data_IF_011810783324
#
_entry.id   IF_011810783324
#
_cell.length_a   1.000
_cell.length_b   1.000
_cell.length_c   1.000
_cell.angle_alpha   90.00
_cell.angle_beta   90.00
_cell.angle_gamma   90.00
#
_symmetry.space_group_name_H-M   'P 1'
#
loop_
_entity.id
_entity.type
_entity.pdbx_description
1 polymer ?
#
# COMPACT_ATOMS: atom_id res chain seq x y z
N UNK A 1 -4.97 -10.49 1.02
CA UNK A 1 -4.54 -11.35 -0.06
C UNK A 1 -2.88 -11.57 -0.73
N UNK A 2 -2.29 -10.84 -0.67
CA UNK A 2 -0.85 -10.72 -0.65
C UNK A 2 -0.14 -11.69 0.68
N UNK A 3 -0.18 -11.26 1.88
CA UNK A 3 0.09 -11.86 2.47
C UNK A 3 -0.05 -13.22 3.03
N UNK A 4 -1.26 -13.69 2.34
CA UNK A 4 -1.54 -15.20 2.18
C UNK A 4 -0.91 -16.08 1.13
N UNK A 5 -0.79 -15.12 -0.01
CA UNK A 5 -0.09 -15.99 -0.84
C UNK A 5 1.14 -16.11 -1.07
N UNK A 6 1.58 -15.01 0.19
CA UNK A 6 3.40 -15.12 0.06
C UNK A 6 3.75 -16.51 1.27
N UNK A 7 2.83 -16.75 1.73
CA UNK A 7 3.00 -17.55 2.59
C UNK A 7 2.32 -19.05 1.65
N UNK A 8 1.44 -19.02 1.65
CA UNK A 8 1.18 -20.16 0.70
C UNK A 8 2.29 -20.23 -0.83
N UNK A 9 3.12 -19.20 -1.65
CA UNK A 9 3.77 -19.21 -2.47
C UNK A 9 5.21 -20.06 -2.20
N UNK A 10 5.42 -19.57 -0.47
CA UNK A 10 6.55 -20.91 0.08
C UNK A 10 6.43 -22.37 -0.05
N UNK A 11 5.03 -22.71 0.39
CA UNK A 11 4.25 -23.90 0.59
C UNK A 11 3.70 -24.86 -0.77
N UNK A 12 4.30 -24.01 -1.60
CA UNK A 12 3.89 -24.96 -3.11
C UNK A 12 2.01 -24.59 -3.15
N UNK A 13 1.26 -24.21 -2.52
CA UNK A 13 0.24 -23.71 -3.18
C UNK A 13 -0.32 -22.11 -3.69
N UNK A 14 -0.57 -22.24 -5.06
CA UNK A 14 -1.05 -20.85 -5.79
C UNK A 14 0.04 -19.56 -5.34
N UNK A 15 0.13 -19.17 -6.73
CA UNK A 15 1.38 -18.02 -6.93
C UNK A 15 -0.18 -16.59 -6.48
N UNK A 16 0.21 -16.12 -5.45
CA UNK A 16 -0.02 -14.47 -4.88
C UNK A 16 -0.14 -13.89 -6.67
N UNK A 17 -1.63 -13.83 -6.74
CA UNK A 17 -2.36 -12.72 -7.29
C UNK A 17 -1.33 -11.70 -8.19
N UNK A 18 -0.77 -11.55 -9.36
CA UNK A 18 0.16 -10.75 -9.78
C UNK A 18 -0.73 -9.68 -9.87
N UNK A 19 -2.44 -9.15 -10.02
CA UNK A 19 -3.15 -8.30 -10.00
C UNK A 19 -3.17 -7.12 -8.58
N UNK A 20 -2.91 -7.96 -7.34
CA UNK A 20 -3.08 -7.24 -6.37
C UNK A 20 -1.93 -6.42 -6.39
N UNK A 21 -0.67 -6.05 -6.95
CA UNK A 21 0.43 -5.31 -6.79
C UNK A 21 -0.22 -3.83 -7.92
N UNK A 22 -0.55 -3.75 -9.32
CA UNK A 22 -1.06 -2.84 -10.04
C UNK A 22 -2.15 -2.17 -9.26
N UNK A 23 -3.37 -3.08 -8.48
CA UNK A 23 -4.30 -2.29 -7.70
C UNK A 23 -3.70 -1.42 -6.57
N UNK A 24 -2.75 -1.72 -5.82
CA UNK A 24 -1.94 -0.88 -4.85
C UNK A 24 -1.49 0.00 -5.25
N UNK A 25 -0.62 -0.39 -6.43
CA UNK A 25 -0.02 0.72 -6.67
C UNK A 25 -1.49 2.25 -7.75
N UNK A 26 -2.37 1.85 -8.18
CA UNK A 26 -3.56 2.92 -8.78
C UNK A 26 -3.98 3.32 -7.83
N UNK A 27 -4.16 3.00 -6.55
CA UNK A 27 -5.34 3.02 -5.55
C UNK A 27 -4.38 4.21 -4.58
N UNK A 28 -2.85 4.00 -4.30
CA UNK A 28 -1.86 4.17 -3.87
C UNK A 28 -1.80 6.26 -4.58
N UNK A 29 -1.54 5.70 -5.96
CA UNK A 29 -1.46 7.01 -6.23
C UNK A 29 -2.70 8.12 -6.11
N UNK A 30 -3.82 7.31 -6.92
CA UNK A 30 -5.12 8.17 -7.01
C UNK A 30 -5.15 8.78 -5.19
N UNK A 31 -5.21 8.64 -4.02
CA UNK A 31 -4.88 8.77 -2.95
C UNK A 31 -4.08 10.35 -2.53
N UNK A 32 -2.64 9.88 -2.59
CA UNK A 32 -1.54 10.93 -3.06
C UNK A 32 -1.99 12.09 -3.79
N UNK A 33 -2.17 11.79 -5.27
CA UNK A 33 -2.70 12.80 -6.25
C UNK A 33 -3.65 13.51 -5.72
N UNK A 34 -4.82 13.37 -5.49
CA UNK A 34 -6.15 13.52 -5.10
C UNK A 34 -6.25 14.51 -4.03
N UNK A 35 -4.86 13.90 -3.10
CA UNK A 35 -4.61 14.49 -1.57
C UNK A 35 -4.18 15.73 -2.33
N UNK A 36 -3.00 15.91 -2.66
CA UNK A 36 -2.51 17.24 -3.16
C UNK A 36 -3.28 17.95 -4.12
N UNK A 37 -3.83 17.43 -5.26
CA UNK A 37 -4.99 18.45 -6.10
C UNK A 37 -5.75 18.96 -5.44
N UNK A 38 -6.99 18.55 -4.05
CA UNK A 38 -7.52 18.69 -3.66
C UNK A 38 -7.27 19.94 -2.77
N UNK A 39 -6.26 19.91 -2.15
CA UNK A 39 -5.52 20.67 -1.19
C UNK A 39 -4.81 22.17 -1.87
N UNK A 40 -4.43 21.90 -3.45
CA UNK A 40 -4.14 23.01 -3.99
C UNK A 40 -2.39 22.92 -3.39
N UNK A 41 -1.97 21.76 -2.81
CA UNK A 41 -0.50 21.75 -2.66
C UNK A 41 0.20 20.67 -2.74
N UNK A 42 2.09 20.72 -2.93
CA UNK A 42 2.39 19.03 -2.93
C UNK A 42 2.22 18.53 -1.42
N UNK A 43 2.75 17.30 -1.06
CA UNK A 43 2.75 16.65 0.26
C UNK A 43 4.00 17.08 0.47
N UNK A 44 5.02 17.41 1.14
CA UNK A 44 6.19 17.57 2.01
C UNK A 44 6.47 17.27 3.86
N UNK A 45 7.49 17.38 4.00
CA UNK A 45 7.93 17.41 5.33
C UNK A 45 6.84 16.06 5.97
N UNK A 46 6.72 16.58 7.42
CA UNK A 46 5.97 15.55 8.20
C UNK A 46 4.31 15.17 7.83
N UNK A 47 3.87 15.65 6.69
CA UNK A 47 2.88 16.06 6.38
C UNK A 47 2.82 14.30 5.30
N UNK A 48 3.64 14.53 4.81
CA UNK A 48 4.31 13.12 3.92
C UNK A 48 4.13 11.56 4.53
N UNK A 49 4.98 11.94 5.90
CA UNK A 49 5.15 10.74 6.60
C UNK A 49 3.83 10.23 7.45
N UNK A 50 2.69 11.11 7.86
CA UNK A 50 1.86 11.17 8.00
C UNK A 50 0.76 10.13 7.34
N UNK A 51 0.41 10.77 6.01
CA UNK A 51 -0.20 10.27 4.80
C UNK A 51 0.25 8.95 4.22
N UNK A 52 2.09 8.71 4.16
CA UNK A 52 2.86 7.49 4.05
C UNK A 52 2.14 6.46 5.76
N UNK A 53 2.46 6.80 6.80
CA UNK A 53 1.60 5.99 7.60
C UNK A 53 0.17 5.56 7.83
N UNK A 54 -0.13 6.60 7.54
CA UNK A 54 -2.28 6.41 7.41
C UNK A 54 -2.79 5.72 6.14
N UNK A 55 -1.99 5.49 5.12
CA UNK A 55 -2.04 4.76 3.99
C UNK A 55 -1.87 3.07 4.23
N UNK A 56 -0.22 3.30 4.96
CA UNK A 56 -0.13 1.49 5.58
C UNK A 56 -0.63 1.26 6.74
N UNK A 57 -1.16 1.89 7.56
CA UNK A 57 -2.48 1.55 8.73
C UNK A 57 -3.35 1.04 7.94
N UNK A 58 -4.79 1.76 7.30
CA UNK A 58 -5.27 1.39 6.35
C UNK A 58 -5.03 0.48 5.42
N UNK A 59 -3.78 -0.36 4.83
CA UNK A 59 -3.43 -1.50 4.17
C UNK A 59 -3.45 -2.29 5.06
N UNK A 60 -2.71 -2.18 6.02
CA UNK A 60 -2.50 -3.49 6.66
C UNK A 60 -4.08 -3.95 7.76
N UNK A 61 -4.73 -2.84 7.97
CA UNK A 61 -6.28 -3.09 8.63
C UNK A 61 -7.22 -3.81 7.75
N UNK A 62 -7.15 -3.50 6.47
CA UNK A 62 -7.81 -4.15 5.50
C UNK A 62 -7.47 -5.33 4.65
N UNK A 63 -6.35 -5.55 4.89
CA UNK A 63 -5.56 -6.65 4.50
C UNK A 63 -5.87 -7.46 5.91
N UNK A 64 -5.90 -7.51 6.94
CA UNK A 64 -6.06 -8.07 8.26
C UNK A 64 -7.10 -8.52 8.09
N UNK A 65 -8.48 -7.89 7.84
CA UNK A 65 -10.20 -7.76 7.93
C UNK A 65 -10.70 -8.88 6.59
N UNK A 66 -9.31 -8.57 5.85
CA UNK A 66 -9.88 -9.76 4.50
C UNK A 66 -9.31 -11.00 4.49
N UNK A 67 -7.97 -10.98 5.66
CA UNK A 67 -7.46 -12.29 5.58
C UNK A 67 -7.90 -13.22 6.79
N UNK A 68 -8.98 -12.53 7.86
CA UNK A 68 -9.14 -13.59 9.03
C UNK A 68 -10.21 -14.02 8.35
N UNK A 69 -11.34 -14.27 7.55
CA UNK A 69 -12.33 -15.23 7.38
C UNK A 69 -11.32 -16.51 6.37
N UNK A 70 -10.53 -16.23 5.99
CA UNK A 70 -9.66 -17.14 5.01
C UNK A 70 -8.68 -18.06 5.95
N UNK A 71 -8.21 -17.07 7.74
CA UNK A 71 -7.19 -17.95 8.21
C UNK A 71 -8.18 -19.18 8.84
N UNK A 72 -9.25 -18.73 9.30
CA UNK A 72 -10.24 -19.70 9.80
C UNK A 72 -11.00 -20.21 9.29
N UNK A 73 -11.29 -20.34 7.72
CA UNK A 73 -11.89 -20.94 7.00
C UNK A 73 -10.94 -22.10 6.90
N UNK A 74 -9.97 -22.39 6.33
CA UNK A 74 -8.95 -23.43 6.18
C UNK A 74 -7.64 -23.38 7.06
N UNK A 75 -8.21 -23.12 8.69
CA UNK A 75 -7.74 -23.32 9.57
C UNK A 75 -6.09 -22.90 9.70
N UNK A 76 -5.63 -22.20 9.16
CA UNK A 76 -4.31 -21.70 8.37
C UNK A 76 -3.55 -20.92 10.39
N UNK A 77 -2.37 -21.40 10.83
CA UNK A 77 -2.23 -21.41 11.79
C UNK A 77 -1.68 -19.29 11.72
N UNK A 78 -2.19 -19.08 12.95
CA UNK A 78 -2.21 -17.37 12.93
C UNK A 78 -0.72 -16.85 12.46
N UNK A 79 0.00 -17.59 13.01
CA UNK A 79 1.88 -17.08 13.23
C UNK A 79 2.11 -17.26 11.59
N UNK A 80 1.51 -18.10 10.47
CA UNK A 80 1.95 -17.63 9.29
C UNK A 80 1.06 -16.13 8.81
N UNK A 81 0.01 -15.69 9.13
CA UNK A 81 -0.38 -15.01 9.00
C UNK A 81 0.92 -13.77 9.73
N UNK A 82 0.96 -13.45 10.46
CA UNK A 82 1.85 -11.95 11.15
C UNK A 82 3.26 -13.22 10.65
N UNK A 83 3.77 -13.83 10.09
CA UNK A 83 5.22 -13.81 9.24
C UNK A 83 4.94 -13.43 7.94
N UNK A 84 3.68 -13.26 7.12
CA UNK A 84 3.08 -12.75 6.04
C UNK A 84 3.42 -11.28 5.80
N UNK A 85 2.64 -10.55 7.21
CA UNK A 85 2.60 -9.57 7.46
C UNK A 85 3.68 -8.56 7.79
N UNK A 86 4.60 -9.40 8.56
CA UNK A 86 6.11 -8.77 8.80
C UNK A 86 7.04 -8.47 7.27
N UNK A 87 6.65 -9.35 6.11
CA UNK A 87 7.17 -9.23 5.28
C UNK A 87 6.15 -8.23 4.15
N UNK A 88 5.26 -8.30 3.86
CA UNK A 88 4.01 -7.31 3.12
C UNK A 88 4.50 -5.88 4.14
N UNK A 89 4.32 -5.51 4.90
CA UNK A 89 4.25 -4.16 5.34
C UNK A 89 5.47 -3.45 5.15
N UNK A 90 7.11 -3.96 5.16
CA UNK A 90 8.23 -3.17 4.42
C UNK A 90 7.95 -3.20 3.08
N UNK A 91 7.49 -4.13 2.50
CA UNK A 91 7.23 -3.93 0.95
C UNK A 91 6.44 -2.80 0.34
N UNK A 92 5.09 -3.00 1.24
CA UNK A 92 4.00 -1.95 0.96
C UNK A 92 4.25 -0.15 1.47
N UNK A 93 4.72 -0.18 2.40
CA UNK A 93 5.82 0.76 2.51
C UNK A 93 6.76 1.41 1.57
N UNK A 94 7.75 0.79 1.16
CA UNK A 94 8.42 1.06 -0.01
C UNK A 94 7.45 1.33 -0.91
N UNK A 95 6.63 0.80 -1.37
CA UNK A 95 5.57 0.75 -2.72
C UNK A 95 5.05 2.48 -2.53
N UNK A 96 4.02 2.67 -1.11
CA UNK A 96 3.77 4.22 -0.77
C UNK A 96 4.75 4.77 -1.32
N UNK A 97 6.48 5.09 -0.59
CA UNK A 97 7.25 6.03 -0.97
C UNK A 97 7.38 6.09 -2.51
N UNK A 98 7.52 5.19 -3.17
CA UNK A 98 7.43 5.52 -4.43
C UNK A 98 6.36 5.75 -5.25
N UNK A 99 5.23 5.28 -5.32
CA UNK A 99 4.09 6.23 -5.25
C UNK A 99 4.00 7.42 -5.14
N UNK A 100 4.08 7.85 -3.88
CA UNK A 100 3.92 9.42 -3.53
C UNK A 100 5.02 10.10 -4.51
N UNK A 101 6.42 9.86 -4.31
CA UNK A 101 7.22 10.43 -5.50
C UNK A 101 6.75 10.49 -6.98
N UNK A 102 6.03 9.42 -7.08
CA UNK A 102 5.82 9.64 -8.87
C UNK A 102 4.53 10.49 -9.07
N UNK A 103 3.43 10.32 -7.93
CA UNK A 103 2.33 11.59 -8.44
C UNK A 103 3.04 12.60 -7.70
N UNK A 104 4.21 13.11 -7.07
CA UNK A 104 4.27 14.30 -6.60
C UNK A 104 5.17 14.71 -7.80
N UNK A 105 5.99 14.08 -8.71
CA UNK A 105 6.75 14.36 -9.93
C UNK A 105 5.11 14.90 -10.91
N UNK A 106 4.08 14.01 -11.01
CA UNK A 106 3.02 13.97 -12.24
C UNK A 106 2.25 15.15 -12.03
N UNK A 107 2.11 15.39 -10.70
CA UNK A 107 1.56 16.71 -10.06
C UNK A 107 1.96 18.14 -10.73
N UNK A 108 3.16 18.14 -10.34
CA UNK A 108 4.32 19.33 -10.16
C UNK A 108 4.45 19.68 -12.10
N UNK A 109 4.01 18.46 -12.94
CA UNK A 109 4.12 18.23 -14.50
C UNK A 109 2.68 18.27 -15.07
N UNK A 110 1.69 18.80 -14.50
CA UNK A 110 0.66 19.06 -14.96
C UNK A 110 0.10 20.51 -13.84
N UNK A 111 0.77 21.11 -12.83
CA UNK A 111 0.35 22.27 -12.02
C UNK A 111 1.85 22.77 -11.37
N UNK A 112 2.69 23.23 -12.39
CA UNK A 112 3.88 23.73 -12.24
C UNK A 112 3.83 24.68 -11.21
N UNK A 113 2.81 25.38 -11.12
CA UNK A 113 2.67 26.60 -9.91
C UNK A 113 3.17 25.75 -8.34
N UNK A 114 2.16 24.71 -8.44
CA UNK A 114 2.66 24.58 -7.18
C UNK A 114 4.14 23.94 -6.49
N UNK A 115 5.25 24.20 -7.23
CA UNK A 115 6.30 24.30 -7.02
C UNK A 115 7.15 25.11 -6.02
N UNK A 116 6.32 26.47 -5.96
CA UNK A 116 6.61 27.43 -4.82
C UNK A 116 5.73 27.76 -3.87
N UNK A 117 5.18 26.39 -3.79
CA UNK A 117 4.24 26.36 -2.71
C UNK A 117 4.67 26.10 -1.66
#
# INVERSE_FOLDING_TARGET
>A
MAAVGIVAGVFEVESASHANTPILFAIAFWCFYSYSDKNGRIIAGNEKWKLIFAALAGDIIGTTLLAIPTVMLNEIPLNYLLMGMAIVIPLHFLIFLAVNHFAKKQILKLKPELADS
#
